data_IF_513951858861
#
_entry.id   IF_513951858861
#
_cell.length_a   1.000
_cell.length_b   1.000
_cell.length_c   1.000
_cell.angle_alpha   90.00
_cell.angle_beta   90.00
_cell.angle_gamma   90.00
#
_symmetry.space_group_name_H-M   'P 1'
#
loop_
_entity.id
_entity.type
_entity.pdbx_description
1 polymer ?
#
# COMPACT_ATOMS: atom_id res chain seq x y z
N UNK A 1 -27.21 63.29 18.18
CA UNK A 1 -27.24 62.17 19.18
C UNK A 1 -26.57 61.20 17.56
N UNK A 2 -25.29 60.70 18.23
CA UNK A 2 -24.19 59.50 17.61
C UNK A 2 -25.41 58.18 17.76
N UNK A 3 -25.24 57.62 16.96
CA UNK A 3 -25.22 56.15 17.20
C UNK A 3 -23.55 55.44 16.45
N UNK A 4 -22.62 55.17 17.05
CA UNK A 4 -21.76 54.68 16.43
C UNK A 4 -22.10 53.32 16.41
N UNK A 5 -21.27 52.57 15.16
CA UNK A 5 -21.46 51.08 15.03
C UNK A 5 -20.56 50.45 15.40
N UNK A 6 -21.04 49.05 15.75
CA UNK A 6 -20.33 47.82 16.56
C UNK A 6 -18.59 47.54 15.98
N UNK A 7 -18.08 47.63 16.47
CA UNK A 7 -16.57 46.66 16.05
C UNK A 7 -16.92 45.55 16.19
N UNK A 8 -16.83 44.69 14.98
CA UNK A 8 -16.85 43.15 14.98
C UNK A 8 -14.84 43.09 15.17
N UNK A 9 -14.79 42.52 16.30
CA UNK A 9 -13.51 41.68 16.45
C UNK A 9 -13.01 40.35 15.40
N UNK A 10 -12.40 40.60 14.44
CA UNK A 10 -11.99 39.65 13.58
C UNK A 10 -10.63 39.58 14.27
N UNK A 11 -10.71 37.94 15.00
CA UNK A 11 -9.55 37.37 15.19
C UNK A 11 -9.38 36.15 14.55
N UNK A 12 -8.49 36.62 13.30
CA UNK A 12 -8.14 36.00 12.51
C UNK A 12 -7.14 34.96 13.02
N UNK A 13 -8.06 33.86 13.00
CA UNK A 13 -6.50 32.84 13.44
C UNK A 13 -5.77 32.59 11.89
N UNK A 14 -4.63 33.65 11.78
CA UNK A 14 -3.84 33.33 10.04
C UNK A 14 -3.32 31.78 10.43
N UNK A 15 -3.38 30.99 9.50
CA UNK A 15 -2.69 29.66 8.77
C UNK A 15 -1.14 30.19 9.36
N UNK A 16 -0.20 30.13 10.08
CA UNK A 16 0.80 30.36 9.93
C UNK A 16 1.55 28.88 9.52
N UNK A 17 1.34 29.09 7.89
CA UNK A 17 2.41 28.25 7.36
C UNK A 17 3.69 27.89 7.49
N UNK A 18 4.62 26.36 8.36
CA UNK A 18 5.53 26.93 9.13
C UNK A 18 6.24 26.73 7.85
N UNK A 19 7.63 27.13 7.73
CA UNK A 19 8.99 27.11 6.90
C UNK A 19 9.38 26.13 7.80
N UNK A 20 8.87 24.77 8.03
CA UNK A 20 9.76 23.77 8.62
C UNK A 20 10.57 22.51 7.46
N UNK A 21 11.71 22.53 8.05
CA UNK A 21 12.58 21.33 7.22
C UNK A 21 12.39 19.94 7.76
N UNK A 22 11.35 19.75 8.82
CA UNK A 22 11.42 18.77 9.55
C UNK A 22 9.52 18.07 8.18
N UNK A 23 9.35 17.09 7.17
CA UNK A 23 8.38 17.12 6.89
C UNK A 23 7.62 15.91 7.88
N UNK A 24 6.30 15.79 7.45
CA UNK A 24 5.44 15.38 8.97
C UNK A 24 5.48 13.65 8.48
N UNK A 25 5.91 13.00 9.09
CA UNK A 25 6.66 11.58 9.38
C UNK A 25 5.01 10.79 9.19
N UNK A 26 5.12 9.98 8.23
CA UNK A 26 4.00 8.85 7.89
C UNK A 26 2.78 9.13 6.98
N UNK A 27 2.87 10.61 6.28
CA UNK A 27 1.80 11.12 6.00
C UNK A 27 2.06 10.78 4.33
N UNK A 28 1.28 10.69 3.48
CA UNK A 28 1.07 10.90 1.76
C UNK A 28 1.60 12.35 1.15
N UNK A 29 2.68 12.79 0.79
CA UNK A 29 2.51 14.25 0.48
C UNK A 29 2.59 14.23 -1.34
N UNK A 30 2.31 15.44 -1.63
CA UNK A 30 2.31 15.86 -2.81
C UNK A 30 3.07 17.24 -2.56
N UNK A 31 4.06 17.17 -4.01
CA UNK A 31 4.78 18.30 -3.68
C UNK A 31 4.74 18.95 -5.08
N UNK A 32 5.20 20.48 -4.66
CA UNK A 32 5.29 21.64 -6.05
C UNK A 32 6.19 22.06 -6.15
N UNK A 33 7.13 21.79 -7.32
CA UNK A 33 7.85 22.62 -7.32
C UNK A 33 8.28 23.57 -8.27
N UNK A 34 8.71 25.29 -8.12
CA UNK A 34 8.68 25.87 -9.57
C UNK A 34 9.92 26.34 -10.01
N UNK A 35 10.29 26.79 -11.44
CA UNK A 35 11.45 27.02 -11.71
C UNK A 35 11.09 27.72 -12.56
N UNK A 36 12.85 28.97 -13.10
CA UNK A 36 12.10 29.93 -13.97
C UNK A 36 12.41 29.88 -15.63
N UNK A 37 13.16 28.30 -15.80
CA UNK A 37 13.11 27.81 -16.93
C UNK A 37 13.86 26.51 -17.04
N UNK A 38 14.17 25.72 -18.12
CA UNK A 38 14.55 24.17 -18.09
C UNK A 38 14.59 23.93 -19.08
N UNK A 39 15.47 22.52 -18.97
CA UNK A 39 15.48 21.74 -20.45
C UNK A 39 15.01 20.54 -19.93
N UNK A 40 15.10 19.60 -20.81
CA UNK A 40 14.87 18.46 -21.36
C UNK A 40 15.84 17.84 -22.62
N UNK A 41 16.09 16.69 -22.27
CA UNK A 41 17.64 16.57 -23.23
C UNK A 41 17.33 14.77 -23.49
N UNK A 42 17.52 14.18 -24.54
CA UNK A 42 17.56 12.77 -24.53
C UNK A 42 18.48 12.25 -23.93
N UNK A 43 18.46 10.80 -23.38
CA UNK A 43 19.69 10.19 -22.51
C UNK A 43 19.21 9.07 -22.81
N UNK A 44 20.23 8.27 -22.78
CA UNK A 44 20.43 6.49 -23.43
C UNK A 44 19.52 5.41 -22.66
N UNK A 45 18.34 5.28 -23.38
CA UNK A 45 17.50 4.43 -23.25
C UNK A 45 16.60 4.95 -23.81
N UNK A 46 15.20 4.35 -24.35
CA UNK A 46 13.94 4.74 -24.48
C UNK A 46 13.36 5.43 -23.39
N UNK A 47 12.82 6.14 -23.73
CA UNK A 47 12.10 7.60 -23.10
C UNK A 47 13.08 7.88 -21.91
N UNK A 48 14.17 7.77 -21.74
CA UNK A 48 14.62 8.06 -21.27
C UNK A 48 15.36 9.38 -21.80
N UNK A 49 15.38 10.66 -20.44
CA UNK A 49 15.87 12.02 -20.59
C UNK A 49 16.65 12.76 -19.34
N UNK A 50 17.38 13.33 -19.59
CA UNK A 50 17.79 14.66 -18.36
C UNK A 50 17.21 15.98 -18.28
N UNK A 51 16.20 15.86 -17.27
CA UNK A 51 15.45 17.04 -16.45
C UNK A 51 16.46 18.08 -16.12
N UNK A 52 16.56 19.55 -16.58
CA UNK A 52 17.47 20.56 -15.92
C UNK A 52 16.30 21.71 -15.82
N UNK A 53 16.15 21.87 -14.88
CA UNK A 53 15.58 22.85 -13.76
C UNK A 53 16.65 24.25 -13.39
N UNK A 54 16.24 25.18 -14.17
CA UNK A 54 17.39 26.30 -13.60
C UNK A 54 16.57 27.69 -13.36
N UNK A 55 17.02 28.36 -12.22
CA UNK A 55 16.63 28.89 -11.37
C UNK A 55 15.17 28.11 -10.42
N UNK A 56 15.95 26.69 -9.44
CA UNK A 56 14.31 26.74 -9.48
C UNK A 56 14.55 27.25 -7.97
N UNK A 57 13.10 27.39 -7.45
CA UNK A 57 12.66 27.63 -5.96
C UNK A 57 13.47 26.84 -5.44
N UNK A 58 14.09 27.85 -4.28
CA UNK A 58 14.82 27.15 -2.72
C UNK A 58 13.57 26.36 -2.06
N UNK A 59 13.00 26.79 -2.20
CA UNK A 59 11.46 26.40 -0.82
C UNK A 59 10.27 25.39 -2.36
N UNK A 60 10.35 24.16 -1.83
CA UNK A 60 9.44 23.34 -2.37
C UNK A 60 8.23 23.14 -1.30
N UNK A 61 6.86 23.52 -2.24
CA UNK A 61 5.93 23.39 -1.51
C UNK A 61 5.69 21.71 -1.44
N UNK A 62 5.01 21.83 -0.28
CA UNK A 62 4.11 20.08 -0.07
C UNK A 62 2.81 19.98 0.69
N UNK A 63 2.29 18.91 0.56
CA UNK A 63 0.73 19.17 1.25
C UNK A 63 0.30 17.60 0.78
N UNK A 64 -0.10 17.04 2.37
CA UNK A 64 -0.92 15.82 2.66
C UNK A 64 -2.42 16.58 2.01
N UNK A 65 -2.96 15.07 1.16
CA UNK A 65 -4.37 14.73 1.03
C UNK A 65 -4.99 14.34 1.94
N UNK A 66 -6.67 14.39 2.29
CA UNK A 66 -7.11 14.10 3.26
C UNK A 66 -7.00 12.35 4.01
N UNK A 67 -6.57 12.54 5.64
CA UNK A 67 -7.57 13.39 6.55
C UNK A 67 -6.48 14.25 6.82
N UNK A 68 -5.31 14.33 6.81
CA UNK A 68 -4.38 15.15 7.61
C UNK A 68 -4.54 16.65 7.11
N UNK A 69 -4.63 16.86 5.92
CA UNK A 69 -5.02 18.11 5.01
C UNK A 69 -3.99 19.30 5.27
N UNK A 70 -2.49 18.82 5.58
CA UNK A 70 -1.51 19.96 5.93
C UNK A 70 -0.90 20.47 5.13
N UNK A 71 -0.13 21.35 5.05
CA UNK A 71 0.89 22.04 3.79
C UNK A 71 1.55 22.89 4.47
N UNK A 72 2.70 23.17 3.91
CA UNK A 72 4.16 23.79 4.21
C UNK A 72 4.57 23.59 3.06
N UNK A 73 5.82 24.54 3.51
CA UNK A 73 7.23 24.55 2.44
C UNK A 73 8.40 23.67 3.22
N UNK A 74 9.71 22.93 2.53
CA UNK A 74 10.83 22.33 3.08
C UNK A 74 11.79 23.29 2.10
N UNK A 75 13.28 23.36 2.34
CA UNK A 75 13.99 23.68 1.56
C UNK A 75 14.27 22.69 0.25
N UNK A 76 14.24 22.88 -0.61
CA UNK A 76 14.44 22.23 -1.95
C UNK A 76 15.73 21.18 -1.95
N UNK A 77 16.65 21.78 -1.51
CA UNK A 77 18.07 21.09 -0.55
C UNK A 77 17.49 19.86 0.13
N UNK A 78 17.18 19.77 1.27
CA UNK A 78 16.87 19.19 1.98
C UNK A 78 15.57 18.03 1.66
N UNK A 79 14.73 18.54 0.55
CA UNK A 79 14.07 17.43 0.08
C UNK A 79 14.23 16.45 -1.03
N UNK A 80 15.93 17.11 -1.71
CA UNK A 80 16.25 16.24 -2.50
C UNK A 80 17.61 15.27 -1.32
N UNK A 81 17.94 15.77 -0.30
CA UNK A 81 18.73 15.11 0.84
C UNK A 81 18.03 13.83 1.28
N UNK A 82 16.39 14.17 1.22
CA UNK A 82 15.71 13.57 2.15
C UNK A 82 14.96 12.46 1.22
N UNK A 83 15.40 11.88 -0.36
CA UNK A 83 14.49 11.67 -1.18
C UNK A 83 14.66 10.09 -1.07
N UNK A 84 16.06 9.34 -0.37
CA UNK A 84 16.00 8.05 -0.54
C UNK A 84 15.14 7.86 1.19
N UNK A 85 15.24 8.51 1.73
CA UNK A 85 14.10 8.24 3.29
C UNK A 85 12.64 8.90 2.94
N UNK A 86 12.46 8.95 1.87
CA UNK A 86 11.08 9.59 1.30
C UNK A 86 10.26 8.35 0.62
N UNK A 87 11.24 7.09 0.46
CA UNK A 87 11.27 5.62 -1.00
C UNK A 87 11.52 6.02 -2.00
N UNK A 88 11.77 7.47 -2.03
CA UNK A 88 11.54 7.54 -3.90
C UNK A 88 12.83 6.96 -4.55
N UNK A 89 14.23 6.60 -4.00
CA UNK A 89 15.53 5.71 -4.35
C UNK A 89 14.64 4.44 -4.77
N UNK A 90 13.71 4.00 -3.78
CA UNK A 90 13.47 2.78 -4.20
C UNK A 90 12.32 1.99 -5.50
N UNK A 91 11.26 3.40 -5.10
CA UNK A 91 10.05 3.65 -5.89
C UNK A 91 10.18 5.21 -6.66
N UNK A 92 10.09 5.22 -7.53
CA UNK A 92 10.48 6.71 -8.48
C UNK A 92 9.17 7.35 -8.18
N UNK A 93 8.67 8.31 -7.95
CA UNK A 93 7.19 9.24 -8.00
C UNK A 93 7.55 9.47 -9.36
N UNK A 94 6.19 9.24 -9.62
CA UNK A 94 5.41 10.60 -10.81
C UNK A 94 5.85 11.63 -10.72
N UNK A 95 5.26 12.75 -11.78
CA UNK A 95 5.42 13.94 -11.47
C UNK A 95 4.97 14.33 -12.36
N UNK A 96 3.93 15.54 -13.18
CA UNK A 96 3.66 16.20 -14.01
C UNK A 96 4.54 17.86 -14.33
N UNK A 97 4.97 17.82 -15.48
CA UNK A 97 5.85 19.02 -16.12
C UNK A 97 4.99 19.81 -16.43
N UNK A 98 4.70 21.21 -16.03
CA UNK A 98 3.59 22.23 -16.65
C UNK A 98 4.68 22.73 -16.68
N UNK A 99 4.48 23.43 -18.29
CA UNK A 99 5.69 24.42 -18.82
C UNK A 99 4.65 25.70 -19.13
N UNK A 100 4.77 26.85 -18.87
CA UNK A 100 4.17 28.51 -18.93
C UNK A 100 3.65 28.73 -20.32
N UNK A 101 2.63 29.01 -20.75
CA UNK A 101 2.31 29.17 -22.31
C UNK A 101 1.84 28.06 -23.16
N UNK A 102 1.80 26.77 -22.32
CA UNK A 102 1.32 25.54 -23.20
C UNK A 102 -0.15 24.98 -22.30
N UNK A 103 -0.85 26.40 -21.73
CA UNK A 103 -1.88 25.79 -21.47
C UNK A 103 -2.95 24.76 -21.92
N UNK A 104 -3.04 24.78 -23.18
CA UNK A 104 -3.63 23.97 -23.96
C UNK A 104 -3.45 22.63 -24.55
N UNK A 105 -2.25 21.98 -23.81
CA UNK A 105 -1.61 20.74 -23.98
C UNK A 105 -1.41 19.97 -22.69
N UNK A 106 -1.63 19.14 -22.43
CA UNK A 106 -1.38 18.35 -20.80
C UNK A 106 0.05 18.37 -20.50
N UNK A 107 0.36 18.20 -19.30
CA UNK A 107 1.55 18.39 -19.16
C UNK A 107 2.34 16.76 -19.08
N UNK A 108 4.01 17.33 -18.72
CA UNK A 108 4.41 15.74 -19.26
C UNK A 108 4.11 15.08 -18.24
N UNK A 109 4.03 13.61 -18.23
CA UNK A 109 4.30 13.10 -16.81
C UNK A 109 5.64 11.84 -16.99
N UNK A 110 6.07 11.99 -15.84
CA UNK A 110 7.29 11.71 -16.01
C UNK A 110 7.81 10.64 -14.59
N UNK A 111 8.02 9.96 -14.62
CA UNK A 111 9.04 9.46 -13.21
C UNK A 111 10.17 10.22 -13.59
N UNK A 112 10.67 10.33 -12.06
CA UNK A 112 12.12 11.55 -11.94
C UNK A 112 12.60 10.77 -10.72
N UNK A 113 13.93 10.60 -11.23
CA UNK A 113 15.12 9.54 -10.58
C UNK A 113 16.15 10.39 -10.34
N UNK A 114 17.72 9.93 -9.88
CA UNK A 114 18.35 10.71 -9.32
C UNK A 114 18.62 12.14 -9.23
N UNK A 115 17.74 12.66 -8.32
CA UNK A 115 17.68 14.28 -8.13
C UNK A 115 19.24 14.98 -7.60
N UNK A 116 19.78 16.27 -8.13
CA UNK A 116 20.79 16.82 -7.74
C UNK A 116 20.54 18.13 -7.86
N UNK A 117 20.54 18.77 -6.67
CA UNK A 117 20.54 19.93 -6.49
C UNK A 117 21.99 21.28 -6.28
N UNK A 118 21.89 21.70 -6.68
CA UNK A 118 23.09 23.23 -6.52
C UNK A 118 22.76 23.87 -6.03
N UNK A 119 23.12 24.71 -4.50
CA UNK A 119 22.38 25.73 -4.04
C UNK A 119 23.07 26.72 -4.86
N UNK A 120 24.23 27.27 -5.03
CA UNK A 120 25.12 27.77 -5.75
C UNK A 120 24.52 28.57 -7.00
N UNK A 121 23.71 27.68 -7.52
CA UNK A 121 23.15 28.22 -8.92
C UNK A 121 21.45 27.98 -8.78
N UNK A 122 20.74 27.17 -7.62
CA UNK A 122 19.26 26.64 -7.86
C UNK A 122 19.27 26.15 -8.89
N UNK A 123 20.42 25.30 -9.70
CA UNK A 123 20.22 24.31 -10.60
C UNK A 123 19.23 22.89 -9.86
N UNK A 124 18.61 22.28 -10.08
CA UNK A 124 18.06 20.86 -9.97
C UNK A 124 18.16 19.97 -11.44
N UNK A 125 18.84 18.96 -11.09
CA UNK A 125 19.03 18.09 -12.36
C UNK A 125 18.67 16.86 -11.71
N UNK A 126 17.72 16.19 -12.92
CA UNK A 126 17.05 14.66 -12.48
C UNK A 126 17.34 13.88 -14.04
N UNK A 127 17.89 12.40 -13.54
CA UNK A 127 17.10 11.80 -14.64
C UNK A 127 15.64 11.33 -14.75
N UNK A 128 15.17 11.03 -15.71
CA UNK A 128 13.37 11.35 -15.81
C UNK A 128 13.08 10.11 -17.12
N UNK A 129 12.27 9.88 -17.08
CA UNK A 129 11.45 8.64 -17.54
C UNK A 129 9.97 9.21 -18.15
N UNK A 130 10.05 9.37 -19.37
CA UNK A 130 8.49 9.76 -20.19
C UNK A 130 7.55 8.32 -19.60
N UNK A 131 6.14 8.14 -19.23
CA UNK A 131 5.19 7.54 -18.61
C UNK A 131 4.02 7.56 -19.33
N UNK A 132 3.50 8.84 -19.94
CA UNK A 132 2.57 9.04 -20.38
C UNK A 132 2.20 8.68 -21.95
N UNK A 133 0.95 8.16 -22.15
CA UNK A 133 0.92 7.97 -23.41
C UNK A 133 0.32 8.98 -24.42
N UNK A 134 1.10 10.37 -23.88
CA UNK A 134 0.76 11.45 -24.77
C UNK A 134 2.40 11.58 -25.60
N UNK A 135 2.38 12.32 -26.85
CA UNK A 135 3.81 12.65 -27.17
C UNK A 135 5.06 13.50 -26.38
N UNK A 136 5.49 13.11 -26.48
CA UNK A 136 7.11 13.61 -25.92
C UNK A 136 7.30 14.93 -26.55
N UNK A 137 6.87 14.04 -28.25
CA UNK A 137 7.53 14.83 -29.23
C UNK A 137 6.78 16.82 -29.31
N UNK A 138 6.53 16.95 -28.41
CA UNK A 138 6.31 18.56 -28.19
C UNK A 138 6.71 19.35 -27.20
N UNK A 139 7.81 18.82 -26.67
CA UNK A 139 8.18 19.93 -25.45
C UNK A 139 9.27 20.31 -26.08
N UNK A 140 9.93 21.53 -26.21
CA UNK A 140 10.86 21.81 -26.67
C UNK A 140 11.95 21.49 -25.77
N UNK A 141 13.63 20.90 -26.43
CA UNK A 141 14.51 20.82 -25.26
C UNK A 141 14.97 21.90 -24.52
N UNK A 142 14.19 23.06 -24.72
CA UNK A 142 14.64 24.20 -23.78
C UNK A 142 13.10 24.92 -23.76
N UNK A 143 12.60 25.64 -22.63
CA UNK A 143 11.55 26.20 -21.88
C UNK A 143 11.44 26.84 -20.91
N UNK A 144 10.47 27.65 -20.88
CA UNK A 144 10.72 29.07 -20.10
C UNK A 144 10.25 28.56 -18.57
N UNK A 145 9.17 29.15 -17.52
CA UNK A 145 8.97 28.89 -16.57
C UNK A 145 8.06 27.79 -16.86
N UNK A 146 8.17 26.80 -15.58
CA UNK A 146 7.66 25.67 -15.28
C UNK A 146 7.46 25.38 -13.91
N UNK A 147 6.46 24.77 -13.80
CA UNK A 147 5.93 24.17 -12.66
C UNK A 147 6.04 22.02 -12.49
N UNK A 148 6.82 21.89 -11.66
CA UNK A 148 7.02 20.35 -11.20
C UNK A 148 5.92 19.99 -10.59
N UNK A 149 4.82 19.38 -10.29
CA UNK A 149 3.92 18.75 -9.48
C UNK A 149 4.45 17.26 -9.22
N UNK A 150 5.11 16.78 -8.03
CA UNK A 150 5.61 15.60 -8.07
C UNK A 150 4.76 14.88 -6.56
N UNK A 151 4.14 13.44 -7.23
CA UNK A 151 3.62 12.87 -6.08
C UNK A 151 4.35 12.42 -5.05
N UNK A 152 3.50 11.48 -4.20
CA UNK A 152 4.50 10.67 -3.22
C UNK A 152 5.05 9.42 -4.42
N UNK A 153 5.99 9.30 -4.23
CA UNK A 153 6.28 7.48 -3.97
C UNK A 153 4.99 6.40 -3.09
N UNK A 154 3.93 6.28 -4.21
CA UNK A 154 3.49 5.90 -3.49
C UNK A 154 4.07 4.42 -2.94
N UNK A 155 2.97 4.52 -1.38
CA UNK A 155 3.12 3.71 -0.76
C UNK A 155 2.43 2.65 -1.27
N UNK A 156 2.90 1.99 -1.90
CA UNK A 156 2.20 0.57 -2.49
C UNK A 156 1.57 -0.29 -1.15
N UNK A 157 0.54 0.54 -0.62
CA UNK A 157 -0.32 -0.10 0.04
C UNK A 157 -0.11 -1.41 0.65
N UNK A 158 0.71 -1.65 1.81
CA UNK A 158 1.23 -3.44 1.73
C UNK A 158 -0.06 -4.07 2.04
N UNK A 159 -1.06 -3.13 2.68
CA UNK A 159 -2.68 -3.81 2.03
C UNK A 159 -3.44 -3.25 1.61
N UNK A 160 -4.74 -4.21 1.51
CA UNK A 160 -6.13 -3.41 0.72
C UNK A 160 -7.12 -2.97 1.45
N UNK A 161 -6.75 -3.64 2.47
CA UNK A 161 -8.22 -2.63 3.27
C UNK A 161 -7.78 -2.39 4.69
N UNK A 162 -8.48 -1.10 4.89
CA UNK A 162 -7.99 -0.50 6.20
C UNK A 162 -9.16 -1.40 7.49
N UNK A 163 -8.34 -2.00 8.09
CA UNK A 163 -8.76 -2.80 9.57
C UNK A 163 -8.98 -4.13 8.99
N UNK A 164 -8.60 -4.78 7.67
CA UNK A 164 -7.90 -6.02 7.74
C UNK A 164 -7.02 -6.45 8.50
N UNK A 165 -6.48 -7.71 8.49
CA UNK A 165 -5.91 -8.58 9.78
C UNK A 165 -4.83 -9.34 8.81
N UNK A 166 -3.43 -9.15 8.66
CA UNK A 166 -2.57 -10.02 8.27
C UNK A 166 -1.79 -10.79 9.10
N UNK A 167 -1.02 -11.98 8.53
CA UNK A 167 -0.20 -12.51 9.65
C UNK A 167 1.45 -12.43 8.93
N UNK A 168 2.15 -11.59 10.13
CA UNK A 168 3.54 -11.87 9.99
C UNK A 168 4.75 -12.26 10.36
N UNK A 169 6.10 -13.03 10.11
CA UNK A 169 6.44 -13.98 10.99
C UNK A 169 8.02 -13.10 11.04
N UNK A 170 7.60 -11.73 11.17
CA UNK A 170 8.12 -10.65 11.17
C UNK A 170 7.68 -9.34 11.73
N UNK A 171 8.20 -8.79 12.86
CA UNK A 171 8.34 -7.37 13.00
C UNK A 171 9.12 -6.60 12.17
N UNK A 172 8.43 -5.05 11.29
CA UNK A 172 8.14 -4.23 10.67
C UNK A 172 7.75 -2.93 11.21
N UNK A 173 8.21 -1.71 11.48
CA UNK A 173 7.25 0.06 11.39
C UNK A 173 7.12 0.32 10.33
N UNK A 174 7.82 -0.02 9.28
CA UNK A 174 8.03 0.52 7.88
C UNK A 174 6.31 0.01 6.88
N UNK A 175 5.48 -0.94 7.91
CA UNK A 175 4.19 -1.16 7.21
C UNK A 175 3.46 -0.75 7.82
N UNK A 176 1.99 -0.04 7.52
CA UNK A 176 1.02 0.57 7.87
C UNK A 176 0.20 -0.47 8.63
N UNK A 177 0.68 -1.24 9.79
CA UNK A 177 0.19 -2.39 10.30
C UNK A 177 0.28 -1.88 11.53
N UNK A 178 -0.21 -2.11 12.37
CA UNK A 178 -0.33 -2.78 14.39
C UNK A 178 -0.64 -3.33 14.58
N UNK A 179 0.01 -3.94 15.64
CA UNK A 179 -0.50 -5.42 16.02
C UNK A 179 -1.63 -5.23 16.63
N UNK A 180 -2.50 -6.34 16.63
CA UNK A 180 -4.03 -6.95 16.32
C UNK A 180 -4.32 -7.31 17.94
N UNK A 181 -3.22 -6.74 19.07
CA UNK A 181 -3.33 -7.44 20.24
C UNK A 181 -4.46 -7.12 21.37
N UNK A 182 -5.16 -6.19 20.67
CA UNK A 182 -6.63 -5.47 21.51
C UNK A 182 -6.24 -4.31 22.52
N UNK A 183 -5.02 -3.50 21.56
CA UNK A 183 -4.44 -2.32 21.91
C UNK A 183 -5.45 -1.14 21.80
N UNK A 184 -5.29 -0.03 22.87
CA UNK A 184 -5.77 1.27 22.74
C UNK A 184 -4.92 2.44 21.65
N UNK A 185 -5.80 2.48 20.49
CA UNK A 185 -5.55 3.83 19.74
C UNK A 185 -5.73 5.12 19.89
N UNK A 186 -4.85 6.44 19.82
CA UNK A 186 -5.83 7.33 19.59
C UNK A 186 -6.14 7.81 18.28
N UNK A 187 -7.41 8.27 18.30
CA UNK A 187 -8.66 8.79 17.15
C UNK A 187 -8.05 9.98 16.40
N UNK A 188 -7.24 10.50 16.92
CA UNK A 188 -6.02 11.76 15.82
C UNK A 188 -5.24 11.54 15.33
N UNK A 189 -4.71 10.34 15.85
CA UNK A 189 -3.35 9.46 15.15
C UNK A 189 -3.24 8.30 14.33
N UNK A 190 -5.05 8.04 14.36
CA UNK A 190 -5.29 6.64 13.17
C UNK A 190 -7.40 7.23 12.90
N UNK A 191 -7.12 8.07 12.54
CA UNK A 191 -8.68 8.85 12.39
C UNK A 191 -9.57 7.56 11.57
N UNK A 192 -9.21 7.62 10.17
CA UNK A 192 -9.51 7.07 9.49
C UNK A 192 -9.98 5.13 9.52
N UNK A 193 -8.80 4.60 10.46
CA UNK A 193 -8.94 3.61 11.34
C UNK A 193 -9.79 3.20 12.01
N UNK A 194 -10.73 4.24 12.94
CA UNK A 194 -11.54 5.15 13.72
C UNK A 194 -13.26 4.88 12.78
N UNK A 195 -12.94 5.67 11.58
CA UNK A 195 -13.80 5.47 10.90
C UNK A 195 -14.46 3.95 10.61
N UNK A 196 -13.69 2.76 10.39
CA UNK A 196 -13.61 1.92 10.17
C UNK A 196 -14.32 0.97 11.36
N UNK A 197 -13.61 0.69 12.44
CA UNK A 197 -13.85 0.12 13.84
C UNK A 197 -14.66 0.90 14.50
N UNK A 198 -14.97 2.11 14.93
CA UNK A 198 -15.14 2.68 16.12
C UNK A 198 -15.19 2.39 17.23
N UNK A 199 -15.67 2.46 18.28
CA UNK A 199 -15.78 1.77 19.27
C UNK A 199 -16.11 0.09 19.50
N UNK A 200 -16.39 -1.06 18.59
CA UNK A 200 -16.39 -1.89 18.39
C UNK A 200 -15.58 -3.31 19.26
N UNK A 201 -14.33 -2.85 19.33
CA UNK A 201 -13.22 -3.41 19.97
C UNK A 201 -13.33 -2.68 21.69
N UNK A 202 -13.91 -1.59 21.91
CA UNK A 202 -13.24 -0.63 22.88
C UNK A 202 -12.99 0.61 22.66
N UNK A 203 -12.53 1.53 23.87
CA UNK A 203 -12.92 3.06 23.36
C UNK A 203 -13.49 3.76 23.90
N UNK A 204 -13.06 5.25 24.63
CA UNK A 204 -13.95 6.00 24.84
C UNK A 204 -14.13 7.07 23.77
N UNK A 205 -13.88 7.40 22.74
CA UNK A 205 -14.25 7.83 21.47
C UNK A 205 -12.66 8.74 21.64
N UNK A 206 -12.42 9.15 22.36
CA UNK A 206 -10.94 9.62 22.22
C UNK A 206 -9.65 8.67 22.14
N UNK A 207 -10.10 7.43 22.31
CA UNK A 207 -9.38 6.41 21.96
C UNK A 207 -10.47 5.18 21.62
N UNK A 208 -9.95 4.22 20.66
CA UNK A 208 -10.18 3.38 20.27
C UNK A 208 -9.31 1.99 20.37
N UNK A 209 -9.54 0.61 20.32
CA UNK A 209 -9.07 -0.50 20.87
C UNK A 209 -9.46 -0.64 19.06
N UNK A 210 -8.14 -1.68 18.67
CA UNK A 210 -8.05 -2.66 17.88
C UNK A 210 -8.56 -4.37 18.38
N UNK A 211 -8.70 -5.07 17.08
CA UNK A 211 -9.76 -5.98 17.79
C UNK A 211 -8.47 -6.62 18.54
N UNK A 212 -8.79 -8.02 19.51
CA UNK A 212 -7.06 -9.20 20.18
C UNK A 212 -7.42 -10.68 18.74
N UNK A 213 -6.79 -10.51 18.35
CA UNK A 213 -6.64 -11.83 17.32
C UNK A 213 -5.45 -12.78 17.95
N UNK A 214 -5.90 -13.81 17.98
CA UNK A 214 -4.72 -14.70 17.95
C UNK A 214 -3.64 -15.00 17.10
N UNK A 215 -1.65 -14.93 17.54
CA UNK A 215 -1.23 -15.12 16.72
C UNK A 215 -1.22 -16.45 15.97
N UNK A 216 -1.05 -16.46 14.62
CA UNK A 216 -1.23 -18.03 13.64
C UNK A 216 -0.47 -19.05 14.00
N UNK A 217 0.66 -18.83 13.96
CA UNK A 217 1.63 -19.94 14.70
C UNK A 217 2.48 -19.14 16.08
N UNK A 218 3.48 -19.97 16.75
CA UNK A 218 4.49 -19.64 17.16
C UNK A 218 5.63 -18.40 15.82
N UNK A 219 5.73 -16.88 16.65
CA UNK A 219 6.77 -16.04 16.00
C UNK A 219 6.13 -15.86 14.37
N UNK A 220 4.98 -15.61 14.30
CA UNK A 220 3.43 -14.84 13.60
C UNK A 220 2.33 -14.10 13.77
N UNK A 221 2.69 -13.34 13.95
CA UNK A 221 1.86 -11.87 15.12
C UNK A 221 0.81 -11.55 13.38
N UNK A 222 -0.62 -11.46 14.28
CA UNK A 222 -1.82 -11.11 13.60
C UNK A 222 -1.29 -9.56 13.56
N UNK A 223 -1.69 -8.84 12.36
CA UNK A 223 -1.32 -7.14 12.67
C UNK A 223 -2.90 -6.76 11.87
N UNK A 224 -3.17 -5.65 12.40
CA UNK A 224 -4.34 -4.54 11.38
C UNK A 224 -3.98 -3.14 10.58
N UNK A 225 -4.29 -3.34 9.44
CA UNK A 225 -3.96 -2.24 8.75
C UNK A 225 -4.90 -1.10 8.88
N UNK A 226 -3.11 -0.22 8.87
CA UNK A 226 -4.08 0.86 9.57
C UNK A 226 -3.86 2.21 8.06
N UNK A 227 -3.60 2.04 7.00
CA UNK A 227 -3.48 2.48 5.50
C UNK A 227 -4.09 1.42 4.41
N UNK A 228 -4.80 1.83 4.01
CA UNK A 228 -5.69 0.60 2.78
C UNK A 228 -6.60 1.52 2.12
N UNK A 229 -7.76 0.97 1.51
CA UNK A 229 -8.74 1.34 1.19
C UNK A 229 -9.50 1.34 2.31
N UNK A 230 -11.06 1.96 1.73
CA UNK A 230 -12.05 1.88 2.88
C UNK A 230 -12.93 0.52 2.56
N UNK A 231 -13.04 -0.57 3.47
CA UNK A 231 -14.08 -1.23 3.07
C UNK A 231 -15.18 -1.08 1.93
N UNK A 232 -15.54 -1.44 0.77
CA UNK A 232 -17.43 -1.06 0.04
C UNK A 232 -18.05 -2.21 0.22
N UNK A 233 -19.16 -1.98 0.60
CA UNK A 233 -20.36 -3.09 0.69
C UNK A 233 -21.35 -3.14 -0.72
N UNK A 234 -21.59 -1.89 -1.36
CA UNK A 234 -22.22 -1.91 -2.70
C UNK A 234 -21.00 -1.56 -3.64
N UNK A 235 -21.73 -1.61 -5.23
CA UNK A 235 -20.86 -1.63 -6.78
C UNK A 235 -21.68 -0.27 -7.07
N UNK A 236 -20.86 0.59 -7.80
CA UNK A 236 -19.22 0.35 -8.08
C UNK A 236 -18.20 1.60 -8.06
N UNK A 237 -16.99 1.09 -7.57
CA UNK A 237 -15.62 1.83 -7.33
C UNK A 237 -14.97 0.29 -8.22
N UNK A 238 -14.52 0.80 -9.59
CA UNK A 238 -13.77 0.07 -10.25
C UNK A 238 -12.64 -0.28 -9.99
N UNK A 239 -11.84 0.22 -8.72
CA UNK A 239 -11.00 0.09 -7.96
C UNK A 239 -10.99 -1.51 -6.99
N UNK A 240 -12.11 -1.76 -6.65
CA UNK A 240 -12.71 -2.51 -5.67
C UNK A 240 -12.72 -3.97 -6.31
N UNK A 241 -13.74 -3.82 -7.90
CA UNK A 241 -13.76 -5.22 -8.37
C UNK A 241 -12.48 -5.85 -8.79
N UNK A 242 -11.35 -5.17 -9.30
CA UNK A 242 -9.85 -5.67 -9.16
C UNK A 242 -8.88 -5.90 -8.34
N UNK A 243 -9.51 -6.21 -7.15
CA UNK A 243 -8.15 -6.14 -6.01
C UNK A 243 -8.21 -7.77 -5.08
N UNK A 244 -9.08 -8.33 -5.19
CA UNK A 244 -8.59 -9.97 -4.15
C UNK A 244 -8.37 -10.62 -4.89
N UNK A 245 -7.26 -11.26 -4.50
CA UNK A 245 -7.20 -12.59 -5.48
C UNK A 245 -8.20 -13.79 -4.73
N UNK A 246 -8.87 -14.45 -5.91
CA UNK A 246 -10.03 -14.81 -5.80
C UNK A 246 -9.14 -16.61 -4.90
N UNK A 247 -10.04 -16.85 -3.68
CA UNK A 247 -9.94 -18.08 -2.99
C UNK A 247 -9.05 -17.62 -1.78
N UNK A 248 -8.05 -16.11 -1.88
CA UNK A 248 -7.59 -16.13 -0.82
C UNK A 248 -8.64 -15.54 0.37
N UNK A 249 -8.40 -16.42 1.75
CA UNK A 249 -9.56 -15.96 2.90
C UNK A 249 -8.30 -14.58 3.58
N UNK A 250 -9.35 -14.13 3.79
CA UNK A 250 -8.80 -12.52 4.41
C UNK A 250 -10.10 -12.16 6.27
N UNK A 251 -9.18 -11.95 6.73
CA UNK A 251 -9.86 -11.76 8.21
C UNK A 251 -10.08 -10.23 8.19
N UNK A 252 -11.46 -9.88 8.43
CA UNK A 252 -12.05 -7.97 8.16
C UNK A 252 -12.17 -8.17 9.34
N UNK A 253 -11.88 -6.70 10.56
CA UNK A 253 -12.47 -6.35 11.65
C UNK A 253 -14.08 -5.47 11.53
N UNK A 254 -15.08 -6.35 10.73
CA UNK A 254 -16.28 -6.11 10.55
C UNK A 254 -16.70 -7.33 10.01
N UNK A 255 -17.95 -7.39 10.83
CA UNK A 255 -18.80 -8.56 10.27
C UNK A 255 -19.64 -9.05 9.10
N UNK A 256 -19.86 -7.75 8.32
CA UNK A 256 -20.54 -7.79 7.06
C UNK A 256 -19.18 -7.76 5.80
N UNK A 257 -19.79 -8.78 4.76
CA UNK A 257 -18.92 -9.20 3.68
C UNK A 257 -18.61 -8.32 3.20
N UNK A 258 -17.14 -7.54 2.83
CA UNK A 258 -16.51 -6.45 1.40
C UNK A 258 -17.40 -7.11 0.16
N UNK A 259 -17.15 -5.62 -0.19
CA UNK A 259 -17.60 -6.19 -2.22
C UNK A 259 -16.73 -7.08 -2.40
N UNK A 260 -17.09 -7.84 -3.03
CA UNK A 260 -16.42 -9.13 -3.89
C UNK A 260 -15.74 -10.06 -3.05
N UNK A 261 -16.34 -10.45 -1.77
CA UNK A 261 -15.95 -11.29 -0.84
C UNK A 261 -17.48 -12.26 -0.28
N UNK A 262 -17.08 -13.62 -0.03
CA UNK A 262 -17.80 -14.49 0.86
C UNK A 262 -17.55 -14.29 2.09
N UNK A 263 -18.51 -14.40 3.29
CA UNK A 263 -18.42 -15.16 4.22
C UNK A 263 -17.98 -16.75 4.54
N UNK A 264 -16.90 -16.85 4.90
CA UNK A 264 -16.10 -17.95 5.05
C UNK A 264 -17.07 -18.96 6.53
N UNK A 265 -17.86 -19.03 6.46
CA UNK A 265 -18.84 -19.23 7.56
C UNK A 265 -19.85 -20.87 7.32
N UNK A 266 -19.32 -21.36 5.69
CA UNK A 266 -19.98 -22.55 5.53
C UNK A 266 -20.75 -22.10 4.52
N UNK A 267 -21.53 -21.45 4.00
CA UNK A 267 -22.56 -21.13 3.32
C UNK A 267 -22.18 -21.75 1.75
N UNK A 268 -23.58 -22.27 1.35
CA UNK A 268 -23.55 -22.34 -0.16
C UNK A 268 -23.43 -21.01 -1.19
N UNK A 269 -22.35 -21.18 -1.96
CA UNK A 269 -22.18 -20.22 -3.16
C UNK A 269 -23.22 -20.84 -4.41
N UNK A 270 -23.81 -20.31 -5.41
CA UNK A 270 -23.84 -20.69 -6.60
C UNK A 270 -22.96 -21.06 -7.24
N UNK A 271 -22.17 -22.06 -8.45
CA UNK A 271 -21.29 -22.77 -8.67
C UNK A 271 -20.94 -21.42 -10.20
N UNK A 272 -21.81 -20.31 -10.47
CA UNK A 272 -21.12 -18.91 -11.27
C UNK A 272 -20.43 -18.15 -10.70
N UNK A 273 -20.17 -18.28 -9.30
CA UNK A 273 -18.86 -17.87 -8.33
C UNK A 273 -17.70 -18.23 -8.90
N UNK A 274 -16.37 -16.99 -8.80
CA UNK A 274 -15.20 -17.60 -9.66
C UNK A 274 -14.52 -18.59 -8.86
N UNK A 275 -14.84 -18.10 -7.53
CA UNK A 275 -14.23 -19.05 -6.32
C UNK A 275 -14.39 -20.99 -6.91
N UNK A 276 -15.36 -21.12 -7.48
CA UNK A 276 -15.87 -22.79 -7.49
C UNK A 276 -15.09 -23.13 -8.39
N UNK A 277 -14.25 -22.58 -9.71
CA UNK A 277 -12.78 -23.07 -10.42
C UNK A 277 -11.70 -23.29 -9.10
N UNK A 278 -11.66 -22.42 -8.15
CA UNK A 278 -10.79 -23.01 -7.15
C UNK A 278 -10.96 -23.91 -5.68
N UNK A 279 -11.95 -23.97 -5.44
CA UNK A 279 -12.44 -24.40 -4.11
C UNK A 279 -13.26 -26.15 -4.74
N UNK A 280 -13.78 -26.15 -5.59
CA UNK A 280 -14.63 -26.97 -6.20
C UNK A 280 -15.46 -27.31 -5.06
N UNK A 281 -15.90 -28.59 -5.00
CA UNK A 281 -16.85 -29.42 -3.76
C UNK A 281 -15.91 -29.45 -3.07
N UNK A 282 -14.97 -28.96 -2.09
CA UNK A 282 -13.85 -29.29 -0.82
C UNK A 282 -14.55 -28.70 0.47
N UNK A 283 -15.52 -27.64 0.30
CA UNK A 283 -15.85 -27.41 1.52
C UNK A 283 -17.73 -27.65 1.93
N UNK A 284 -18.03 -29.09 0.76
CA UNK A 284 -19.75 -29.11 0.52
C UNK A 284 -20.10 -28.49 -0.87
N UNK A 285 -21.48 -29.07 -0.37
CA UNK A 285 -22.43 -27.66 -1.06
C UNK A 285 -23.50 -29.53 -2.28
N UNK A 286 -23.67 -29.16 -3.05
CA UNK A 286 -24.37 -30.64 -4.00
C UNK A 286 -23.81 -30.51 -5.01
N UNK A 287 -22.66 -29.92 -5.60
CA UNK A 287 -21.77 -30.19 -6.54
C UNK A 287 -22.69 -29.48 -8.50
N UNK A 288 -23.82 -29.37 -7.92
CA UNK A 288 -24.50 -29.92 -9.29
C UNK A 288 -24.89 -28.11 -9.44
N UNK A 289 -25.03 -27.33 -7.98
CA UNK A 289 -26.09 -26.25 -8.37
C UNK A 289 -24.89 -25.17 -7.31
N UNK A 290 -24.49 -25.47 -6.27
CA UNK A 290 -24.05 -24.62 -5.38
C UNK A 290 -22.79 -25.84 -4.76
N UNK A 291 -22.20 -24.97 -4.48
CA UNK A 291 -20.91 -25.33 -3.34
C UNK A 291 -20.54 -24.71 -2.24
N UNK A 292 -19.73 -25.09 -1.13
CA UNK A 292 -19.93 -24.73 0.13
C UNK A 292 -18.31 -23.38 0.08
N UNK A 293 -18.37 -22.38 0.94
CA UNK A 293 -17.04 -21.78 1.46
C UNK A 293 -16.74 -22.55 2.48
N UNK A 294 -15.40 -22.01 2.79
CA UNK A 294 -14.99 -23.05 3.75
C UNK A 294 -15.64 -22.53 5.60
N UNK A 295 -15.79 -23.19 6.54
CA UNK A 295 -16.16 -22.46 7.71
C UNK A 295 -15.10 -22.38 8.79
N UNK A 296 -14.49 -21.07 8.64
CA UNK A 296 -13.85 -20.76 9.37
C UNK A 296 -13.97 -19.66 10.99
N UNK A 297 -13.75 -20.03 12.06
CA UNK A 297 -14.29 -19.01 12.98
C UNK A 297 -13.57 -17.92 13.01
N UNK A 298 -14.44 -16.87 13.87
CA UNK A 298 -13.62 -15.54 13.49
C UNK A 298 -13.65 -14.63 14.95
N UNK A 299 -12.70 -13.99 15.44
CA UNK A 299 -12.77 -13.43 16.71
C UNK A 299 -14.39 -12.62 16.91
N UNK A 300 -14.88 -12.22 18.31
CA UNK A 300 -16.06 -11.54 18.25
C UNK A 300 -15.89 -10.40 17.34
N UNK A 301 -16.81 -9.99 16.98
CA UNK A 301 -16.62 -8.41 15.93
C UNK A 301 -16.24 -8.43 14.87
N UNK A 302 -15.74 -9.63 14.14
CA UNK A 302 -14.76 -9.96 12.71
C UNK A 302 -15.35 -11.14 11.99
N UNK A 303 -14.91 -11.21 10.83
CA UNK A 303 -15.77 -12.12 10.04
C UNK A 303 -14.62 -12.85 8.82
N UNK A 304 -14.24 -13.57 8.87
CA UNK A 304 -13.43 -14.60 8.18
C UNK A 304 -14.13 -14.97 6.89
N UNK A 305 -13.30 -14.11 5.60
CA UNK A 305 -14.15 -13.81 4.56
C UNK A 305 -13.33 -14.43 3.10
N UNK A 306 -14.37 -14.98 2.12
CA UNK A 306 -13.02 -15.75 1.03
C UNK A 306 -13.34 -14.72 -0.38
N UNK A 307 -12.22 -14.78 -1.05
CA UNK A 307 -12.19 -13.86 -1.97
C UNK A 307 -13.13 -14.71 -3.53
N UNK A 308 -14.52 -13.87 -4.02
CA UNK A 308 -15.01 -14.74 -4.62
C UNK A 308 -15.22 -14.17 -6.19
N UNK A 309 -14.91 -12.94 -6.80
CA UNK A 309 -15.20 -11.63 -7.85
C UNK A 309 -14.31 -11.21 -8.26
N UNK A 310 -12.84 -11.48 -7.50
CA UNK A 310 -11.79 -11.01 -8.33
C UNK A 310 -11.56 -11.04 -9.82
N UNK A 311 -10.91 -10.01 -10.39
CA UNK A 311 -10.19 -9.69 -11.97
C UNK A 311 -9.17 -11.15 -12.15
N UNK A 312 -8.43 -11.09 -11.12
CA UNK A 312 -7.08 -11.66 -11.28
C UNK A 312 -7.00 -13.56 -11.58
N UNK A 313 -6.44 -13.73 -12.96
CA UNK A 313 -6.30 -15.33 -13.13
C UNK A 313 -5.05 -15.32 -13.18
N UNK A 314 -4.52 -16.65 -12.01
CA UNK A 314 -3.46 -17.12 -11.81
C UNK A 314 -2.14 -16.59 -12.41
N UNK A 315 -2.58 -16.18 -13.55
CA UNK A 315 -1.69 -16.17 -14.87
C UNK A 315 -1.34 -14.91 -15.72
N UNK A 316 -1.89 -13.52 -15.16
CA UNK A 316 -1.40 -12.23 -15.68
C UNK A 316 -0.79 -11.74 -14.22
N UNK A 317 -0.19 -10.51 -14.37
CA UNK A 317 0.33 -10.12 -13.28
C UNK A 317 1.16 -9.11 -13.69
N UNK A 318 1.18 -7.84 -13.61
CA UNK A 318 2.23 -6.99 -13.31
C UNK A 318 2.85 -6.43 -12.22
N UNK A 319 4.07 -6.62 -11.68
CA UNK A 319 4.73 -6.14 -10.64
C UNK A 319 4.04 -5.14 -9.52
N UNK A 320 3.33 -4.00 -10.59
CA UNK A 320 2.74 -2.88 -9.51
C UNK A 320 2.09 -2.60 -8.83
N UNK A 321 1.11 -4.05 -9.24
CA UNK A 321 -0.04 -4.45 -8.43
C UNK A 321 -0.65 -5.10 -7.64
N UNK A 322 0.18 -5.32 -6.82
CA UNK A 322 0.77 -6.95 -5.72
C UNK A 322 -0.08 -6.41 -4.40
N UNK A 323 -1.05 -6.34 -3.82
CA UNK A 323 -1.33 -5.59 -2.32
C UNK A 323 -0.70 -6.49 -1.50
N UNK A 324 -0.16 -7.32 -1.48
CA UNK A 324 0.69 -8.66 -0.72
C UNK A 324 2.02 -8.19 -0.51
N UNK A 325 2.14 -7.53 1.17
CA UNK A 325 3.57 -7.56 1.27
C UNK A 325 4.40 -9.21 1.84
N UNK A 326 5.73 -9.17 1.17
CA UNK A 326 6.44 -9.98 1.33
C UNK A 326 6.45 -10.55 3.17
N UNK A 327 6.41 -11.72 2.93
CA UNK A 327 6.25 -12.96 3.91
C UNK A 327 5.10 -12.79 4.61
N UNK A 328 3.82 -11.99 3.77
CA UNK A 328 2.25 -12.22 4.41
C UNK A 328 2.06 -13.88 3.87
N UNK A 329 1.33 -14.40 5.40
CA UNK A 329 1.02 -15.79 5.87
C UNK A 329 -0.49 -15.53 5.53
N UNK A 330 -1.03 -16.45 4.23
CA UNK A 330 -2.91 -16.42 4.63
C UNK A 330 -2.98 -17.38 3.98
N UNK A 331 -5.12 -17.74 4.28
CA UNK A 331 -5.02 -19.26 4.10
C UNK A 331 -5.65 -19.08 2.53
N UNK A 332 -5.66 -20.43 2.10
CA UNK A 332 -6.63 -20.20 0.77
C UNK A 332 -7.46 -21.42 0.35
N UNK A 333 -8.69 -21.15 0.29
CA UNK A 333 -9.93 -22.03 -0.51
C UNK A 333 -9.81 -22.98 -1.60
N UNK A 334 -8.70 -23.30 -2.16
CA UNK A 334 -8.15 -24.16 -3.15
C UNK A 334 -7.85 -25.65 -3.13
N UNK A 335 -8.79 -26.41 -4.26
CA UNK A 335 -8.39 -27.81 -4.19
C UNK A 335 -6.84 -27.74 -4.78
N UNK A 336 -6.01 -26.54 -5.52
CA UNK A 336 -5.27 -26.66 -6.43
C UNK A 336 -4.04 -26.68 -5.06
N UNK A 337 -3.19 -28.22 -5.53
CA UNK A 337 -1.90 -28.09 -4.79
C UNK A 337 -0.94 -27.01 -5.23
N UNK A 338 -1.00 -26.25 -5.92
CA UNK A 338 0.04 -25.34 -6.60
C UNK A 338 0.01 -23.75 -5.89
N UNK A 339 0.78 -23.39 -5.32
CA UNK A 339 0.58 -21.72 -4.72
C UNK A 339 0.68 -20.95 -6.12
N UNK A 340 -0.44 -19.76 -5.84
CA UNK A 340 -0.32 -18.63 -6.99
C UNK A 340 1.43 -18.35 -7.17
N UNK A 341 1.14 -17.36 -8.09
CA UNK A 341 2.19 -16.66 -8.46
C UNK A 341 2.64 -15.52 -7.68
N UNK A 342 4.23 -15.72 -6.80
CA UNK A 342 4.77 -14.39 -5.81
C UNK A 342 4.52 -15.24 -4.61
N UNK A 343 3.75 -16.66 -4.34
CA UNK A 343 3.64 -17.06 -3.15
C UNK A 343 4.15 -18.45 -3.43
N UNK A 344 4.49 -19.28 -2.23
CA UNK A 344 4.93 -20.94 -2.03
C UNK A 344 4.06 -21.38 -1.09
N UNK A 345 3.72 -22.36 -1.27
CA UNK A 345 3.25 -23.63 -0.61
C UNK A 345 3.45 -25.05 -1.24
N UNK A 346 3.63 -25.92 -0.94
CA UNK A 346 4.24 -27.02 -1.01
C UNK A 346 2.76 -27.86 -0.49
N UNK A 347 2.06 -28.35 -2.16
CA UNK A 347 0.81 -29.32 -1.95
C UNK A 347 -0.03 -29.02 -1.20
N UNK A 348 -1.12 -29.71 -0.48
CA UNK A 348 -1.62 -29.53 0.30
C UNK A 348 -1.49 -29.14 2.22
N UNK A 349 -0.37 -29.29 1.69
CA UNK A 349 0.84 -29.58 3.46
C UNK A 349 1.03 -28.52 3.50
N UNK A 350 0.84 -27.28 3.14
CA UNK A 350 0.74 -25.85 3.72
C UNK A 350 2.62 -24.95 3.34
N UNK A 351 2.71 -24.73 5.04
CA UNK A 351 4.25 -24.48 4.82
C UNK A 351 4.77 -24.74 6.50
N UNK A 352 5.32 -25.84 6.50
CA UNK A 352 6.11 -26.67 7.35
C UNK A 352 6.97 -27.19 7.95
N UNK A 353 8.09 -25.72 7.80
CA UNK A 353 9.50 -25.19 7.90
C UNK A 353 10.22 -25.83 7.48
N UNK A 354 10.30 -25.68 5.98
CA UNK A 354 10.91 -25.94 4.92
C UNK A 354 12.46 -25.35 4.73
N UNK A 355 13.40 -25.76 4.81
CA UNK A 355 14.70 -25.36 5.00
C UNK A 355 15.08 -24.47 2.54
N UNK A 356 14.97 -23.28 2.97
CA UNK A 356 14.54 -22.45 2.08
C UNK A 356 16.11 -21.88 1.58
N UNK A 357 16.73 -22.04 0.10
CA UNK A 357 17.91 -21.54 -0.09
C UNK A 357 18.28 -20.05 -0.02
N UNK A 358 18.62 -19.50 0.55
CA UNK A 358 19.43 -17.77 0.72
C UNK A 358 19.01 -17.49 -0.50
N UNK A 359 19.88 -17.98 -1.57
CA UNK A 359 20.51 -17.85 -3.04
C UNK A 359 19.61 -17.52 -4.19
N UNK A 360 17.90 -17.89 -3.75
CA UNK A 360 16.90 -17.58 -4.23
C UNK A 360 16.11 -16.89 -3.22
N UNK A 361 16.19 -17.04 -2.31
CA UNK A 361 15.11 -16.01 -1.54
C UNK A 361 15.74 -15.22 -0.52
N UNK A 362 16.62 -14.31 -1.25
CA UNK A 362 17.30 -13.47 -0.30
C UNK A 362 16.85 -12.34 0.36
N UNK A 363 15.93 -12.04 -0.25
CA UNK A 363 14.90 -10.73 0.28
C UNK A 363 14.32 -11.45 1.34
N UNK A 364 13.08 -12.50 1.50
CA UNK A 364 12.76 -13.32 2.32
C UNK A 364 13.29 -13.43 3.70
N UNK A 365 14.62 -13.63 2.99
CA UNK A 365 15.84 -14.04 3.89
C UNK A 365 15.97 -12.97 4.96
N UNK A 366 16.25 -11.61 4.66
CA UNK A 366 16.53 -10.27 5.26
C UNK A 366 15.54 -10.23 6.01
N UNK A 367 14.04 -11.08 5.89
CA UNK A 367 12.98 -10.43 6.50
C UNK A 367 12.81 -11.60 7.90
N UNK A 368 12.78 -12.67 7.36
CA UNK A 368 12.69 -13.97 8.65
C UNK A 368 14.34 -13.91 9.06
N UNK A 369 15.32 -13.89 8.61
CA UNK A 369 16.55 -14.38 9.13
C UNK A 369 16.46 -15.82 9.58
N UNK A 370 17.11 -16.38 11.01
CA UNK A 370 17.22 -17.74 11.21
C UNK A 370 16.39 -18.13 12.32
N UNK A 371 15.12 -16.93 12.30
CA UNK A 371 14.44 -17.25 13.26
C UNK A 371 13.25 -18.74 13.37
N UNK A 372 13.63 -19.28 12.37
CA UNK A 372 13.02 -20.46 11.90
C UNK A 372 13.39 -21.60 12.05
N UNK A 373 14.87 -21.32 11.84
CA UNK A 373 15.82 -22.53 11.82
C UNK A 373 16.88 -22.10 10.38
N UNK A 374 17.72 -23.18 9.99
CA UNK A 374 18.73 -23.01 8.35
C UNK A 374 20.46 -22.45 9.78
N UNK A 375 20.96 -22.47 8.43
CA UNK A 375 22.35 -21.94 9.03
C UNK A 375 22.86 -20.86 8.88
N UNK A 376 21.69 -19.84 7.92
CA UNK A 376 22.08 -18.79 7.99
C UNK A 376 23.22 -17.81 6.53
N UNK A 377 23.78 -19.13 6.39
CA UNK A 377 24.79 -18.60 4.98
C UNK A 377 24.55 -19.47 3.71
N UNK A 378 23.85 -20.58 3.72
CA UNK A 378 22.77 -20.95 2.29
C UNK A 378 21.65 -21.03 2.69
N UNK A 379 20.95 -21.36 4.04
CA UNK A 379 19.75 -22.02 3.98
C UNK A 379 19.13 -21.01 5.15
N UNK A 380 17.79 -20.90 5.56
CA UNK A 380 17.40 -20.39 6.48
C UNK A 380 15.31 -21.14 6.20
N UNK A 381 14.73 -21.55 7.54
CA UNK A 381 13.89 -22.41 7.35
C UNK A 381 12.69 -21.16 7.41
N UNK A 382 11.05 -21.56 6.65
CA UNK A 382 10.50 -21.02 7.19
C UNK A 382 9.57 -21.29 8.09
N UNK A 383 8.04 -20.47 8.74
CA UNK A 383 7.36 -20.57 9.74
C UNK A 383 7.08 -22.47 9.20
N UNK A 384 6.30 -22.90 10.68
CA UNK A 384 5.69 -23.88 10.28
C UNK A 384 4.08 -23.65 10.99
N UNK A 385 3.41 -24.04 9.71
CA UNK A 385 1.70 -23.37 10.19
C UNK A 385 0.43 -24.75 9.36
N UNK A 386 -0.26 -24.47 10.67
CA UNK A 386 -1.11 -25.97 10.13
C UNK A 386 -2.27 -25.35 9.63
N UNK A 387 -3.08 -25.60 9.19
CA UNK A 387 -4.41 -25.47 8.26
C UNK A 387 -5.57 -25.53 9.24
N UNK A 388 -6.27 -24.40 9.84
CA UNK A 388 -7.27 -24.42 10.94
C UNK A 388 -8.36 -25.17 10.22
N UNK A 389 -9.00 -26.03 9.07
CA UNK A 389 -9.45 -27.09 8.45
C UNK A 389 -9.94 -27.44 7.61
N UNK A 390 -10.12 -28.81 7.53
CA UNK A 390 -9.73 -29.77 6.21
C UNK A 390 -10.26 -28.77 4.84
N UNK A 391 -9.12 -29.03 3.83
CA UNK A 391 -8.69 -28.33 2.54
C UNK A 391 -8.24 -26.55 2.26
N UNK A 392 -8.10 -26.03 3.42
CA UNK A 392 -7.47 -25.13 3.34
C UNK A 392 -6.36 -25.28 2.95
N UNK A 393 -5.43 -24.47 2.49
CA UNK A 393 -3.86 -24.04 1.98
C UNK A 393 -3.18 -23.47 3.11
N UNK A 394 -2.03 -23.19 3.40
CA UNK A 394 -1.51 -22.35 3.87
C UNK A 394 -0.65 -21.63 3.03
N UNK A 395 -0.26 -20.78 2.65
CA UNK A 395 0.20 -19.82 1.64
C UNK A 395 1.47 -18.86 2.82
N UNK A 396 2.55 -18.67 2.30
CA UNK A 396 2.71 -17.22 2.62
C UNK A 396 3.79 -16.64 0.97
N UNK A 397 3.39 -15.33 0.94
CA UNK A 397 4.21 -14.28 -0.18
C UNK A 397 5.35 -14.45 0.11
N UNK A 398 6.32 -15.04 -0.83
CA UNK A 398 7.57 -15.31 -1.09
C UNK A 398 8.74 -15.29 -2.16
N UNK A 399 8.12 -14.35 -2.87
CA UNK A 399 8.57 -14.18 -4.60
C UNK A 399 8.21 -12.97 -5.27
N UNK A 400 7.32 -12.57 -4.57
CA UNK A 400 7.00 -11.02 -5.28
C UNK A 400 5.80 -10.21 -3.98
N UNK A 401 5.69 -9.10 -3.99
CA UNK A 401 5.29 -8.18 -2.63
C UNK A 401 5.59 -7.03 -2.43
N UNK A 402 5.23 -6.12 -1.52
CA UNK A 402 6.02 -4.89 -0.59
C UNK A 402 6.94 -5.31 0.07
N UNK A 403 7.93 -4.87 0.02
CA UNK A 403 9.16 -5.25 0.93
C UNK A 403 9.63 -4.36 1.80
N UNK A 404 8.86 -4.14 3.41
CA UNK A 404 9.43 -3.84 4.35
C UNK A 404 11.02 -3.53 4.85
N UNK A 405 11.39 -2.47 5.07
CA UNK A 405 12.85 -1.97 5.38
C UNK A 405 12.64 -2.65 7.03
N UNK A 406 13.63 -3.09 7.36
CA UNK A 406 14.08 -3.04 9.04
C UNK A 406 14.45 -1.80 9.00
N UNK A 407 13.89 -1.49 10.35
CA UNK A 407 15.01 -0.13 11.34
C UNK A 407 15.84 -0.29 11.49
#
# INVERSE_FOLDING_TARGET
>A
MSAAPNEVSSTGAAAEGVASNDLPEGEDLLFALQAASGTLEEAEGEGAFTLTLSDASDRTTWFSDRPVRDGGTIDTATLIDEWAALGFEGDAPNAVLSVTGRESQPGLVIELMSPAFEDATNQLTLDVRVIGHEAVGDIPSTFGEASLFIDDASIQTSCLFRGEVDYFPFESEALPYVPADGRTLNVQAYPELFEVLGNRFGGDGDTFAVPSVPDLAPGIEARICTRGADPAFDGPDDEIDTTCSVGKVQLFAQEQPVYGYALANGQELPKTSRLFAYAGTTFGGDGVKTFATPSIPAPPGMSQQVCQSGYFQWSVYTPDQSPTTMGDVSYWATADTQAPQGWYGQGSAGIRGELMPISQYSALFSLLGTGFGGDGKSTFALPRVESPVPGLSVKMSAFQGFFPRRG
#
